data_IF_438563761694
#
_entry.id   IF_438563761694
#
_cell.length_a   1.000
_cell.length_b   1.000
_cell.length_c   1.000
_cell.angle_alpha   90.00
_cell.angle_beta   90.00
_cell.angle_gamma   90.00
#
_symmetry.space_group_name_H-M   'P 1'
#
loop_
_entity.id
_entity.type
_entity.pdbx_description
1 polymer ?
#
# COMPACT_ATOMS: atom_id res chain seq x y z
N UNK A 1 13.06 -26.33 29.67
CA UNK A 1 12.82 -25.31 29.07
C UNK A 1 13.95 -25.23 27.68
N UNK A 2 13.60 -25.45 26.86
CA UNK A 2 14.41 -24.63 25.59
C UNK A 2 14.66 -23.30 25.75
N UNK A 3 16.03 -22.85 25.44
CA UNK A 3 16.05 -21.10 25.91
C UNK A 3 15.64 -20.48 24.54
N UNK A 4 15.51 -21.06 23.46
CA UNK A 4 15.11 -20.28 21.91
C UNK A 4 13.43 -20.77 22.46
N UNK A 5 12.49 -20.97 23.19
CA UNK A 5 11.16 -21.62 23.43
C UNK A 5 11.08 -20.28 24.47
N UNK A 6 11.81 -20.42 25.71
CA UNK A 6 11.36 -19.35 26.80
C UNK A 6 11.89 -18.19 25.61
N UNK A 7 12.66 -16.99 25.00
CA UNK A 7 13.19 -16.47 24.50
C UNK A 7 12.13 -16.04 23.35
N UNK A 8 11.00 -16.80 23.27
CA UNK A 8 10.35 -16.97 21.72
C UNK A 8 10.97 -16.57 20.64
N UNK A 9 12.33 -17.43 20.44
CA UNK A 9 13.26 -17.12 19.30
C UNK A 9 12.33 -17.14 17.88
N UNK A 10 11.57 -18.93 17.76
CA UNK A 10 11.32 -19.45 17.24
C UNK A 10 10.20 -18.65 16.28
N UNK A 11 9.40 -17.54 16.96
CA UNK A 11 8.32 -16.88 16.84
C UNK A 11 8.77 -15.76 16.04
N UNK A 12 10.29 -14.80 16.65
CA UNK A 12 10.71 -13.92 16.37
C UNK A 12 12.05 -14.09 14.37
N UNK A 13 12.06 -15.36 14.63
CA UNK A 13 12.40 -16.32 13.20
C UNK A 13 10.99 -15.96 12.12
N UNK A 14 10.24 -16.50 12.91
CA UNK A 14 9.21 -17.02 11.25
C UNK A 14 8.59 -15.39 11.37
N UNK A 15 8.37 -14.84 12.29
CA UNK A 15 8.17 -13.10 11.68
C UNK A 15 9.29 -12.75 11.03
N UNK A 16 10.40 -12.83 10.91
CA UNK A 16 11.59 -12.45 10.18
C UNK A 16 11.30 -13.16 9.18
N UNK A 17 11.21 -14.05 8.54
CA UNK A 17 11.00 -15.17 7.46
C UNK A 17 9.72 -14.65 7.03
N UNK A 18 8.50 -13.30 7.30
CA UNK A 18 7.25 -13.49 6.64
C UNK A 18 7.83 -12.42 5.70
N UNK A 19 7.12 -12.25 4.30
CA UNK A 19 6.88 -11.64 3.42
C UNK A 19 6.63 -9.90 3.76
N UNK A 20 5.78 -10.27 4.43
CA UNK A 20 4.91 -8.92 5.02
C UNK A 20 4.95 -8.35 6.34
N UNK A 21 5.57 -7.20 6.64
CA UNK A 21 6.28 -6.50 7.85
C UNK A 21 4.81 -5.40 8.12
N UNK A 22 4.53 -5.17 9.07
CA UNK A 22 3.72 -4.41 9.65
C UNK A 22 4.21 -3.03 10.20
N UNK A 23 4.36 -1.82 9.90
CA UNK A 23 4.71 -0.45 10.65
C UNK A 23 3.55 0.01 11.34
N UNK A 24 3.88 0.73 12.62
CA UNK A 24 3.42 1.34 13.68
C UNK A 24 2.68 2.29 13.15
N UNK A 25 2.41 3.27 12.29
CA UNK A 25 1.24 3.90 11.71
C UNK A 25 -0.01 2.67 11.45
N UNK A 26 0.28 1.34 11.21
CA UNK A 26 -0.87 0.46 10.35
C UNK A 26 -0.70 0.21 9.20
N UNK A 27 0.61 0.79 8.22
CA UNK A 27 0.87 0.75 7.12
C UNK A 27 1.83 -0.79 7.23
N UNK A 28 1.88 -1.49 6.13
CA UNK A 28 2.67 -2.35 5.90
C UNK A 28 3.76 -2.38 5.04
N UNK A 29 5.21 -2.98 4.43
CA UNK A 29 5.95 -3.37 4.05
C UNK A 29 5.87 -4.72 3.34
N UNK A 30 5.62 -4.71 1.79
CA UNK A 30 5.79 -6.55 1.23
C UNK A 30 7.36 -6.35 0.79
N UNK A 31 7.58 -7.55 1.13
CA UNK A 31 9.04 -8.05 0.55
C UNK A 31 9.26 -8.93 -0.15
N UNK A 32 9.53 -9.09 -1.82
CA UNK A 32 9.61 -9.73 -2.58
C UNK A 32 11.38 -9.68 -3.17
N UNK A 33 11.40 -10.92 -3.73
CA UNK A 33 12.96 -11.89 -4.20
C UNK A 33 12.66 -11.93 -5.55
N UNK A 34 13.21 -11.18 -6.86
CA UNK A 34 13.14 -12.08 -7.64
C UNK A 34 14.62 -12.31 -7.70
N UNK A 35 14.61 -13.22 -9.26
CA UNK A 35 15.76 -13.35 -9.20
C UNK A 35 17.20 -12.56 -9.79
N UNK A 36 16.92 -10.95 -9.84
CA UNK A 36 17.55 -10.07 -10.42
C UNK A 36 18.18 -9.10 -9.02
N UNK A 37 16.99 -8.59 -8.48
CA UNK A 37 17.08 -7.75 -7.79
C UNK A 37 15.90 -7.98 -6.17
N UNK A 38 15.74 -7.27 -5.08
CA UNK A 38 14.72 -7.51 -3.84
C UNK A 38 13.31 -5.99 -4.36
N UNK A 39 12.51 -6.58 -4.27
CA UNK A 39 11.59 -5.15 -4.34
C UNK A 39 10.83 -4.97 -2.79
N UNK A 40 10.76 -3.71 -2.59
CA UNK A 40 9.80 -3.20 -1.24
C UNK A 40 8.86 -2.59 -1.66
N UNK A 41 7.37 -3.09 -1.53
CA UNK A 41 6.79 -2.33 -2.19
C UNK A 41 6.20 -2.00 -0.17
N UNK A 42 5.96 -0.30 -0.27
CA UNK A 42 5.27 0.14 0.90
C UNK A 42 3.69 0.35 0.59
N UNK A 43 3.10 0.18 1.49
CA UNK A 43 1.75 0.42 1.95
C UNK A 43 1.50 0.98 2.85
N UNK A 44 -0.13 1.83 2.97
CA UNK A 44 -1.17 2.59 3.84
C UNK A 44 -1.69 1.36 4.65
N UNK A 45 -1.86 1.48 5.49
CA UNK A 45 -3.28 0.48 6.13
C UNK A 45 -5.06 0.92 5.48
N UNK A 46 -5.15 0.22 6.32
CA UNK A 46 -7.04 0.93 6.10
C UNK A 46 -6.97 2.18 6.74
N UNK A 47 -6.79 3.06 7.26
CA UNK A 47 -6.46 4.27 7.96
C UNK A 47 -5.71 5.21 7.21
N UNK A 48 -6.29 6.04 6.24
CA UNK A 48 -6.30 7.27 4.84
C UNK A 48 -6.94 8.25 5.95
N UNK A 49 -6.32 8.72 6.65
CA UNK A 49 -6.55 9.78 7.45
C UNK A 49 -7.93 10.48 7.96
N UNK A 50 -8.21 10.40 9.15
CA UNK A 50 -9.89 10.89 9.65
C UNK A 50 -9.51 12.45 9.72
N UNK A 51 -9.99 13.02 8.24
CA UNK A 51 -10.38 14.36 8.64
C UNK A 51 -8.66 15.00 8.00
N UNK A 52 -7.69 15.38 8.10
CA UNK A 52 -6.10 15.61 7.46
C UNK A 52 -5.48 15.57 5.92
N UNK A 53 -4.70 15.93 6.26
CA UNK A 53 -3.76 15.97 5.14
C UNK A 53 -3.22 14.65 4.66
N UNK A 54 -4.09 14.20 3.47
CA UNK A 54 -3.63 12.72 3.02
C UNK A 54 -1.80 12.48 2.68
N UNK A 55 -1.36 13.64 2.14
CA UNK A 55 -0.10 13.65 2.21
C UNK A 55 1.04 13.97 3.80
N UNK A 56 0.53 14.38 4.84
CA UNK A 56 0.93 14.45 5.66
C UNK A 56 0.82 12.81 6.21
N UNK A 57 -0.28 11.88 6.68
CA UNK A 57 -0.52 10.71 6.27
C UNK A 57 0.57 9.75 5.82
N UNK A 58 0.47 9.46 4.26
CA UNK A 58 1.62 9.54 3.53
C UNK A 58 2.56 9.55 4.08
N UNK A 59 3.10 10.59 3.93
CA UNK A 59 5.15 11.24 4.79
C UNK A 59 4.63 10.21 5.96
N UNK A 60 4.30 10.74 6.63
CA UNK A 60 4.26 9.90 8.33
C UNK A 60 4.61 8.20 7.82
N UNK A 61 3.61 7.35 6.82
CA UNK A 61 4.38 6.01 6.64
C UNK A 61 5.32 5.67 5.94
N UNK A 62 5.66 6.74 5.42
CA UNK A 62 6.82 6.28 4.53
C UNK A 62 8.69 6.71 5.28
N UNK A 63 8.01 7.65 6.22
CA UNK A 63 9.54 7.48 7.09
C UNK A 63 9.49 6.60 8.26
N UNK A 64 7.95 6.61 8.80
CA UNK A 64 8.35 4.59 9.36
C UNK A 64 8.67 3.68 8.08
N UNK A 65 8.73 3.59 7.12
CA UNK A 65 8.52 2.95 6.24
C UNK A 65 10.27 2.77 5.63
N UNK A 66 10.72 3.70 5.53
CA UNK A 66 12.66 3.71 5.54
C UNK A 66 13.25 3.33 6.58
N UNK A 67 13.15 3.45 8.06
CA UNK A 67 13.73 2.91 9.13
C UNK A 67 13.57 1.56 9.01
N UNK A 68 12.44 1.23 8.79
CA UNK A 68 12.20 -0.10 9.04
C UNK A 68 12.59 -1.03 7.90
N UNK A 69 12.95 -0.48 6.98
CA UNK A 69 13.20 -1.14 5.40
C UNK A 69 14.83 -1.34 5.60
N UNK A 70 15.49 -0.34 6.25
CA UNK A 70 16.64 -0.58 6.83
C UNK A 70 17.21 -1.23 7.41
N UNK A 71 16.27 -1.62 8.75
CA UNK A 71 16.05 -2.36 9.59
C UNK A 71 15.98 -3.80 8.93
N UNK A 72 15.10 -3.99 8.29
CA UNK A 72 14.99 -5.69 7.77
C UNK A 72 15.96 -5.98 6.84
N UNK A 73 16.38 -4.72 5.86
CA UNK A 73 18.03 -5.31 5.25
C UNK A 73 18.82 -5.96 6.23
N UNK A 74 19.39 -5.61 6.98
CA UNK A 74 19.86 -5.92 8.39
C UNK A 74 19.56 -7.30 8.89
N UNK A 75 18.47 -7.59 9.41
CA UNK A 75 18.09 -8.42 9.80
C UNK A 75 17.56 -9.60 8.95
N UNK A 76 17.89 -9.71 7.71
CA UNK A 76 17.64 -10.82 6.74
C UNK A 76 19.09 -10.63 6.13
N UNK A 77 19.60 -9.95 6.09
CA UNK A 77 20.59 -9.53 5.09
C UNK A 77 20.66 -9.65 3.68
N UNK A 78 19.84 -8.48 3.34
CA UNK A 78 19.03 -8.38 1.89
C UNK A 78 20.57 -7.83 1.29
N UNK A 79 20.61 -8.01 0.15
CA UNK A 79 21.76 -7.23 -0.93
C UNK A 79 21.65 -7.62 -1.86
N UNK A 80 22.64 -6.99 -3.01
CA UNK A 80 22.50 -6.79 -3.97
C UNK A 80 21.74 -5.93 -4.46
N UNK A 81 20.81 -5.38 -5.46
CA UNK A 81 19.99 -4.61 -6.32
C UNK A 81 18.36 -4.51 -5.39
N UNK A 82 18.27 -3.51 -4.51
CA UNK A 82 16.69 -3.51 -3.79
C UNK A 82 16.66 -2.02 -4.40
N UNK A 83 15.27 -2.47 -4.77
CA UNK A 83 14.35 -1.42 -5.27
C UNK A 83 13.13 -0.70 -4.39
N UNK A 84 12.81 0.17 -3.61
CA UNK A 84 11.99 0.52 -2.86
C UNK A 84 10.46 1.23 -3.55
N UNK A 85 9.53 1.18 -3.56
CA UNK A 85 8.58 1.45 -4.21
C UNK A 85 7.72 2.27 -2.99
N UNK A 86 8.37 3.44 -2.49
CA UNK A 86 7.53 4.68 -1.19
C UNK A 86 6.05 4.91 -2.18
N UNK A 87 5.38 4.97 -0.97
CA UNK A 87 4.07 5.52 -1.57
C UNK A 87 4.52 7.31 -2.44
N UNK A 88 3.58 7.51 -3.34
CA UNK A 88 3.56 8.55 -3.59
C UNK A 88 3.20 10.00 -2.77
N UNK A 89 4.04 10.90 -2.91
CA UNK A 89 4.09 11.78 -2.31
C UNK A 89 4.10 13.26 -3.30
N UNK A 90 3.62 14.16 -3.32
CA UNK A 90 3.25 15.10 -4.20
C UNK A 90 4.40 16.32 -3.69
N UNK A 91 4.79 16.28 -2.49
CA UNK A 91 5.42 17.88 -2.28
C UNK A 91 6.83 17.19 -2.42
N UNK A 92 7.90 17.71 -3.12
CA UNK A 92 9.49 17.38 -2.89
C UNK A 92 9.55 17.53 -1.88
N UNK A 93 9.85 18.41 -1.04
CA UNK A 93 10.05 18.23 1.22
C UNK A 93 10.29 17.10 1.28
N UNK A 94 8.74 16.76 0.79
CA UNK A 94 8.50 15.36 1.43
C UNK A 94 9.18 13.86 1.00
N UNK A 95 9.49 13.83 -0.28
CA UNK A 95 10.13 12.77 -1.08
C UNK A 95 11.63 13.07 -0.36
N UNK A 96 12.40 14.25 0.13
CA UNK A 96 13.54 14.60 0.24
C UNK A 96 14.00 14.67 1.83
N UNK A 97 13.05 14.44 2.61
CA UNK A 97 12.55 14.27 3.99
C UNK A 97 12.34 12.55 4.15
N UNK A 98 11.92 12.03 3.66
CA UNK A 98 11.68 10.15 3.04
C UNK A 98 13.66 9.98 2.70
N UNK A 99 14.27 10.45 1.72
CA UNK A 99 15.30 9.93 1.31
C UNK A 99 16.29 10.18 2.68
N UNK A 100 16.42 11.34 3.10
CA UNK A 100 16.78 11.75 4.18
C UNK A 100 17.16 10.86 4.90
N UNK A 101 15.62 10.57 5.45
CA UNK A 101 15.56 9.66 6.91
C UNK A 101 16.31 8.02 6.65
N UNK A 102 15.84 7.76 5.39
CA UNK A 102 16.75 6.40 4.40
C UNK A 102 18.04 6.44 4.66
N UNK A 103 18.58 7.70 4.22
CA UNK A 103 20.40 7.32 3.95
C UNK A 103 20.34 7.41 5.31
N UNK A 104 20.06 8.42 6.66
CA UNK A 104 20.63 8.66 7.99
C UNK A 104 20.45 6.56 9.00
N UNK A 105 19.26 6.34 8.37
CA UNK A 105 19.00 4.63 9.00
C UNK A 105 20.29 4.19 8.23
N UNK A 106 20.48 4.30 6.89
CA UNK A 106 21.67 3.45 5.80
C UNK A 106 23.01 3.82 6.70
N UNK A 107 23.35 5.00 6.93
CA UNK A 107 24.78 5.49 7.78
C UNK A 107 24.89 4.72 9.28
N UNK A 108 23.98 4.00 9.70
CA UNK A 108 24.35 3.13 10.64
C UNK A 108 24.28 1.60 10.08
N UNK A 109 23.69 1.00 8.93
CA UNK A 109 24.94 0.22 8.54
C UNK A 109 26.06 0.08 8.29
N UNK A 110 27.39 -1.28 8.34
CA UNK A 110 28.38 -1.09 8.37
C UNK A 110 28.36 -1.94 6.85
N UNK A 111 27.55 -1.80 6.58
CA UNK A 111 28.25 -2.70 5.04
C UNK A 111 27.84 -1.36 4.19
N UNK A 112 28.80 -1.84 2.76
CA UNK A 112 28.88 -1.19 1.97
C UNK A 112 27.64 -0.49 1.06
N UNK A 113 27.04 0.45 0.93
CA UNK A 113 25.76 0.91 0.16
C UNK A 113 25.82 1.83 -0.80
N UNK A 114 25.34 1.78 -1.59
CA UNK A 114 24.69 3.50 -2.47
C UNK A 114 23.27 3.20 -2.51
N UNK A 115 22.88 4.83 -2.77
CA UNK A 115 21.37 5.01 -2.70
C UNK A 115 21.70 6.02 -3.83
N UNK A 116 20.42 5.79 -5.06
CA UNK A 116 19.81 6.87 -5.67
C UNK A 116 19.16 8.02 -5.25
N UNK A 117 19.12 8.75 -6.45
CA UNK A 117 18.12 9.51 -5.62
C UNK A 117 16.37 9.23 -5.81
N UNK A 118 15.33 9.90 -5.10
CA UNK A 118 14.06 9.45 -5.95
C UNK A 118 13.94 9.64 -7.12
N UNK A 119 13.39 9.11 -7.70
CA UNK A 119 12.71 8.73 -9.13
C UNK A 119 11.68 9.86 -9.35
N UNK A 120 11.48 10.47 -10.24
CA UNK A 120 10.13 10.95 -10.63
C UNK A 120 8.37 10.06 -10.20
N UNK A 121 9.01 9.18 -10.17
CA UNK A 121 8.02 7.61 -9.76
C UNK A 121 7.64 7.20 -8.26
N UNK A 122 8.31 8.27 -7.38
CA UNK A 122 8.52 7.63 -5.62
C UNK A 122 9.77 6.44 -5.63
N UNK A 123 10.39 5.98 -7.10
CA UNK A 123 11.19 4.42 -6.61
C UNK A 123 12.71 5.17 -6.12
N UNK A 124 12.94 4.22 -5.48
CA UNK A 124 14.37 4.65 -4.98
C UNK A 124 14.98 2.87 -4.85
N UNK A 125 16.33 3.14 -5.62
CA UNK A 125 17.14 1.90 -6.09
C UNK A 125 18.64 2.30 -4.72
N UNK A 126 18.76 1.65 -4.10
CA UNK A 126 19.62 1.00 -3.22
C UNK A 126 20.19 -0.52 -3.90
N UNK A 127 22.16 -0.26 -3.60
CA UNK A 127 22.69 -1.28 -3.88
C UNK A 127 23.32 -1.53 -2.41
N UNK A 128 23.44 -2.66 -2.20
CA UNK A 128 24.00 -3.22 -0.67
C UNK A 128 24.95 -4.64 -0.94
N UNK A 129 26.23 -4.41 -0.17
CA UNK A 129 26.78 -5.70 -0.15
C UNK A 129 26.30 -6.69 0.91
N UNK A 130 25.97 -8.36 0.24
CA UNK A 130 25.83 -8.55 1.72
C UNK A 130 27.07 -9.01 2.06
N UNK A 131 26.42 -9.47 3.54
CA UNK A 131 27.87 -10.45 4.41
C UNK A 131 27.93 -11.65 4.49
N UNK A 132 26.77 -12.55 4.40
CA UNK A 132 26.74 -13.93 4.25
C UNK A 132 25.55 -14.06 3.34
N UNK A 133 25.26 -15.47 4.03
CA UNK A 133 24.11 -15.99 3.65
C UNK A 133 22.42 -15.68 4.29
N UNK A 134 21.87 -15.27 3.15
CA UNK A 134 20.72 -14.43 3.64
C UNK A 134 19.75 -15.30 4.48
N UNK A 135 18.92 -14.81 5.22
CA UNK A 135 18.54 -15.30 6.33
C UNK A 135 17.11 -16.48 5.30
N UNK A 136 16.58 -15.67 4.36
CA UNK A 136 15.66 -16.61 3.57
C UNK A 136 16.14 -17.89 3.54
N UNK A 137 17.44 -17.39 2.53
CA UNK A 137 18.12 -18.88 1.98
C UNK A 137 18.55 -19.67 2.66
N UNK A 138 18.46 -19.12 4.13
CA UNK A 138 19.08 -20.69 4.85
C UNK A 138 18.30 -21.19 5.55
N UNK A 139 16.86 -20.45 5.64
CA UNK A 139 15.28 -21.33 5.80
C UNK A 139 14.37 -21.98 4.90
N UNK A 140 14.70 -21.63 3.49
CA UNK A 140 14.11 -21.63 3.04
C UNK A 140 14.47 -23.11 1.92
N UNK A 141 13.69 -23.99 0.97
CA UNK A 141 13.89 -24.09 -0.33
C UNK A 141 12.95 -23.97 -1.41
N UNK A 142 12.89 -24.20 -2.34
CA UNK A 142 12.59 -23.40 -3.77
C UNK A 142 11.00 -24.23 -3.92
N UNK A 143 10.15 -23.85 -4.24
CA UNK A 143 9.02 -24.64 -4.46
C UNK A 143 9.13 -25.15 -5.68
N UNK A 144 9.14 -26.49 -5.65
CA UNK A 144 8.99 -27.37 -6.83
C UNK A 144 7.79 -27.15 -8.07
N UNK A 145 6.47 -26.95 -6.99
CA UNK A 145 5.45 -26.99 -7.99
C UNK A 145 5.09 -25.31 -8.26
N UNK A 146 5.57 -24.25 -8.05
CA UNK A 146 5.62 -22.43 -8.50
C UNK A 146 7.19 -22.44 -8.98
N UNK A 147 8.25 -22.65 -9.01
CA UNK A 147 9.50 -21.91 -8.81
C UNK A 147 9.54 -20.73 -8.56
N UNK A 148 8.97 -20.49 -7.34
CA UNK A 148 9.03 -19.28 -6.70
C UNK A 148 7.97 -18.17 -7.39
N UNK A 149 7.06 -18.36 -8.17
CA UNK A 149 6.05 -17.48 -8.89
C UNK A 149 5.21 -17.10 -8.12
N UNK A 150 4.53 -18.33 -6.70
CA UNK A 150 3.75 -17.90 -5.62
C UNK A 150 2.51 -18.35 -6.50
N UNK A 151 1.81 -19.04 -7.30
CA UNK A 151 1.18 -19.02 -8.30
C UNK A 151 0.88 -20.47 -9.10
N UNK A 152 0.13 -21.17 -9.01
CA UNK A 152 0.00 -22.77 -9.70
C UNK A 152 -1.12 -21.95 -11.30
N UNK A 153 0.05 -22.67 -12.29
CA UNK A 153 -0.77 -22.13 -13.57
C UNK A 153 -1.38 -23.78 -13.96
N UNK A 154 -2.42 -23.52 -14.44
CA UNK A 154 -3.48 -24.35 -15.05
C UNK A 154 -3.72 -24.04 -16.33
N UNK A 155 -3.70 -25.07 -17.26
CA UNK A 155 -4.02 -25.12 -18.92
C UNK A 155 -4.95 -24.67 -19.22
N UNK A 156 -6.15 -24.57 -18.22
CA UNK A 156 -7.37 -24.06 -18.88
C UNK A 156 -7.71 -22.68 -17.90
N UNK A 157 -8.31 -21.93 -18.37
CA UNK A 157 -8.84 -20.65 -17.59
C UNK A 157 -9.13 -20.61 -16.34
N UNK A 158 -8.92 -20.33 -15.39
CA UNK A 158 -9.54 -20.29 -14.10
C UNK A 158 -10.50 -19.31 -13.90
N UNK A 159 -11.92 -19.59 -13.89
CA UNK A 159 -12.94 -18.63 -13.33
C UNK A 159 -12.67 -18.39 -11.92
N UNK A 160 -12.24 -16.61 -11.75
CA UNK A 160 -12.26 -16.06 -10.80
C UNK A 160 -13.51 -15.65 -10.13
N UNK A 161 -14.54 -16.55 -9.24
CA UNK A 161 -15.33 -15.77 -8.80
C UNK A 161 -14.59 -14.64 -7.92
N UNK A 162 -14.80 -13.73 -7.88
CA UNK A 162 -15.20 -12.33 -7.11
C UNK A 162 -16.11 -12.92 -6.31
N UNK A 163 -15.44 -13.28 -4.79
CA UNK A 163 -16.16 -13.54 -3.79
C UNK A 163 -15.85 -11.85 -3.33
N UNK A 164 -17.81 -11.62 -3.76
CA UNK A 164 -17.75 -9.78 -3.02
C UNK A 164 -17.99 -10.55 -1.53
N UNK A 165 -16.85 -9.84 -0.38
CA UNK A 165 -16.96 -10.16 0.93
C UNK A 165 -18.29 -8.93 1.41
N UNK A 166 -18.99 -8.95 0.86
CA UNK A 166 -20.31 -8.05 1.06
C UNK A 166 -20.85 -8.92 2.89
N UNK A 167 -20.78 -7.95 3.45
CA UNK A 167 -20.86 -8.73 4.83
C UNK A 167 -22.50 -9.02 4.57
N UNK A 168 -23.26 -10.72 4.90
CA UNK A 168 -24.88 -10.57 4.55
C UNK A 168 -24.90 -9.30 6.45
N UNK A 169 -25.21 -8.68 6.05
CA UNK A 169 -26.66 -7.79 6.97
C UNK A 169 -27.58 -8.99 6.76
N UNK A 170 -27.91 -9.64 7.88
CA UNK A 170 -29.31 -10.16 7.95
C UNK A 170 -29.89 -9.02 8.85
N UNK A 171 -30.04 -8.48 7.80
CA UNK A 171 -31.80 -7.66 7.86
C UNK A 171 -33.06 -8.78 8.35
N UNK A 172 -33.75 -8.92 9.21
CA UNK A 172 -35.08 -8.71 9.87
C UNK A 172 -35.74 -8.16 9.50
N UNK A 173 -36.53 -7.45 8.82
CA UNK A 173 -37.51 -7.11 8.50
C UNK A 173 -37.54 -6.48 6.72
N UNK A 174 -38.71 -6.97 5.85
CA UNK A 174 -39.32 -6.50 4.51
C UNK A 174 -39.51 -5.31 4.93
N UNK A 175 -38.16 -4.40 3.78
CA UNK A 175 -39.26 -3.23 3.71
C UNK A 175 -40.20 -3.25 2.13
N UNK A 176 -41.26 -3.01 1.79
CA UNK A 176 -42.11 -3.45 0.89
C UNK A 176 -40.92 -2.72 -0.67
N UNK A 177 -41.18 -2.94 -1.50
CA UNK A 177 -40.75 -2.65 -2.87
C UNK A 177 -41.08 -1.33 -3.18
N UNK A 178 -40.18 0.13 -2.88
CA UNK A 178 -40.59 1.30 -3.24
C UNK A 178 -40.08 1.28 -4.58
N UNK A 179 -40.96 1.58 -5.59
CA UNK A 179 -41.73 2.08 -7.06
C UNK A 179 -40.35 3.23 -7.11
N UNK A 180 -38.65 3.01 -8.00
CA UNK A 180 -37.95 4.05 -7.81
C UNK A 180 -38.67 5.47 -8.45
N UNK A 181 -39.35 4.90 -9.15
CA UNK A 181 -40.37 6.15 -9.48
C UNK A 181 -40.86 7.59 -8.68
N UNK A 182 -41.21 7.14 -7.30
CA UNK A 182 -41.71 7.69 -6.03
C UNK A 182 -40.10 8.22 -5.24
N UNK A 183 -38.95 8.39 -5.88
CA UNK A 183 -38.13 9.11 -5.09
C UNK A 183 -38.50 10.28 -4.69
N UNK A 184 -38.23 10.99 -3.49
CA UNK A 184 -38.06 12.69 -3.52
C UNK A 184 -37.37 13.29 -3.91
N UNK A 185 -36.60 12.83 -4.55
CA UNK A 185 -35.37 13.49 -5.20
C UNK A 185 -35.95 13.75 -6.84
N UNK A 186 -36.78 12.59 -7.75
CA UNK A 186 -37.24 12.70 -8.53
C UNK A 186 -38.63 14.13 -8.75
N UNK A 187 -39.36 13.45 -7.52
CA UNK A 187 -40.27 14.47 -7.61
C UNK A 187 -40.26 16.14 -7.66
N UNK A 188 -39.19 16.38 -6.96
CA UNK A 188 -38.22 17.49 -6.99
C UNK A 188 -37.70 18.19 -8.24
N UNK A 189 -37.20 17.40 -9.23
CA UNK A 189 -36.97 17.35 -10.53
C UNK A 189 -38.14 17.59 -11.65
N UNK A 190 -39.01 16.91 -11.24
CA UNK A 190 -40.58 17.67 -12.32
C UNK A 190 -40.91 19.04 -11.61
N UNK A 191 -40.93 19.82 -10.69
CA UNK A 191 -41.43 21.40 -10.16
C UNK A 191 -40.28 22.15 -10.26
N UNK A 192 -39.22 21.54 -11.20
CA UNK A 192 -38.31 22.90 -11.74
C UNK A 192 -38.77 23.42 -12.79
N UNK A 193 -39.14 22.21 -14.00
CA UNK A 193 -39.18 22.88 -15.33
C UNK A 193 -40.62 23.78 -15.65
N UNK A 194 -41.65 24.07 -14.34
CA UNK A 194 -42.82 24.97 -14.80
C UNK A 194 -42.40 25.82 -14.57
N UNK A 195 -41.00 26.68 -13.97
CA UNK A 195 -40.78 28.15 -13.75
C UNK A 195 -39.77 29.02 -14.63
N UNK A 196 -39.38 28.42 -15.77
CA UNK A 196 -39.22 29.03 -17.09
C UNK A 196 -39.38 29.31 -18.38
N UNK A 197 -40.91 29.89 -18.00
CA UNK A 197 -41.74 30.86 -19.25
C UNK A 197 -41.35 31.98 -19.13
N UNK A 198 -40.46 32.84 -20.22
CA UNK A 198 -39.97 33.97 -20.26
C UNK A 198 -41.25 35.07 -20.03
N UNK A 199 -41.33 35.80 -19.84
CA UNK A 199 -42.30 37.39 -19.54
C UNK A 199 -41.82 38.20 -21.08
N UNK A 200 -43.09 38.27 -21.56
CA UNK A 200 -42.91 38.92 -23.05
C UNK A 200 -42.66 40.50 -22.70
N UNK A 201 -41.58 40.63 -23.26
CA UNK A 201 -40.93 42.34 -23.29
C UNK A 201 -42.05 43.04 -23.74
N UNK A 202 -41.94 44.46 -22.71
CA UNK A 202 -42.66 45.48 -23.23
C UNK A 202 -42.10 46.34 -23.79
N UNK A 203 -42.57 46.94 -24.66
CA UNK A 203 -42.15 48.09 -26.01
C UNK A 203 -42.34 49.07 -25.65
N UNK A 204 -41.33 50.07 -24.84
CA UNK A 204 -41.40 51.41 -24.86
C UNK A 204 -40.71 52.18 -25.98
N UNK A 205 -41.53 52.55 -26.46
CA UNK A 205 -41.38 53.33 -27.43
C UNK A 205 -41.44 55.34 -26.93
N UNK A 206 -40.49 55.68 -27.59
CA UNK A 206 -40.94 57.36 -27.62
C UNK A 206 -41.15 58.17 -26.14
N UNK A 207 -39.97 59.24 -26.11
CA UNK A 207 -39.99 60.67 -26.49
C UNK A 207 -38.60 61.25 -26.04
#
# INVERSE_FOLDING_TARGET
QDAFEALRVDEQLKKALSRKVWLPSGGTLVIDRTEAMTVIDVNTGKFTGSGGNLEETVTKNNLEAAEEIVRQMRLRDLGGMIVVDFIDMVLPENQDLVLRRLTEALGRDRTRHQISEVTSLGLVQITRKRLGTGLLETFATECEECSGRGVLIHDDPVEHHIVSDRPERRGKHGVPHQDPTRHPAVLAMEHQDESDEPEPAEDFAEE
#
